data_IF_691761820569
#
_entry.id   IF_691761820569
#
_cell.length_a   1.000
_cell.length_b   1.000
_cell.length_c   1.000
_cell.angle_alpha   90.00
_cell.angle_beta   90.00
_cell.angle_gamma   90.00
#
_symmetry.space_group_name_H-M   'P 1'
#
loop_
_entity.id
_entity.type
_entity.pdbx_description
1 polymer ?
#
# COMPACT_ATOMS: atom_id res chain seq x y z
N UNK A 1 55.83 -27.28 -3.80
CA UNK A 1 56.12 -25.75 -4.22
C UNK A 1 55.20 -25.39 -3.10
N UNK A 2 55.47 -24.72 -2.27
CA UNK A 2 54.24 -23.87 -1.09
C UNK A 2 53.74 -22.62 -1.30
N UNK A 3 53.05 -22.18 -2.39
CA UNK A 3 52.22 -21.18 -2.24
C UNK A 3 51.66 -20.31 -1.18
N UNK A 4 52.31 -19.10 -0.95
CA UNK A 4 51.79 -18.43 -0.17
C UNK A 4 51.33 -17.39 -0.72
N UNK A 5 49.69 -17.22 -0.23
CA UNK A 5 49.14 -16.32 -0.64
C UNK A 5 49.24 -14.61 0.06
N UNK A 6 50.02 -13.42 -0.39
CA UNK A 6 50.27 -12.35 0.77
C UNK A 6 49.25 -11.73 -0.25
N UNK A 7 48.04 -11.46 0.79
CA UNK A 7 46.89 -10.70 0.16
C UNK A 7 47.51 -8.97 0.22
N UNK A 8 47.71 -8.29 -0.63
CA UNK A 8 47.71 -7.35 -0.14
C UNK A 8 46.43 -6.33 0.07
N UNK A 9 46.54 -5.66 0.57
CA UNK A 9 44.90 -5.18 1.88
C UNK A 9 43.82 -4.77 0.60
N UNK A 10 42.82 -5.02 1.44
CA UNK A 10 41.41 -4.62 0.36
C UNK A 10 41.88 -3.50 -0.17
N UNK A 11 41.87 -2.88 -1.02
CA UNK A 11 41.75 -1.21 -1.25
C UNK A 11 40.37 -1.10 -0.88
N UNK A 12 40.23 -0.11 -0.02
CA UNK A 12 38.98 0.68 0.16
C UNK A 12 38.65 1.64 -0.98
N UNK A 13 38.44 0.78 -2.35
CA UNK A 13 37.49 1.71 -3.14
C UNK A 13 36.30 1.42 -2.69
N UNK A 14 35.63 2.29 -1.89
CA UNK A 14 34.24 2.49 -1.81
C UNK A 14 33.36 1.60 -2.53
N UNK A 15 33.07 0.69 -1.05
CA UNK A 15 31.68 0.09 -1.27
C UNK A 15 30.55 1.55 -1.45
N UNK A 16 30.48 1.70 -2.52
CA UNK A 16 28.91 2.33 -2.58
C UNK A 16 28.22 1.67 -3.30
N UNK A 17 27.38 0.58 -1.96
CA UNK A 17 26.35 0.33 -2.51
C UNK A 17 25.19 1.53 -2.80
N UNK A 18 24.76 1.54 -4.09
CA UNK A 18 23.76 2.62 -4.46
C UNK A 18 23.07 2.19 -3.88
N UNK A 19 21.79 2.62 -2.78
CA UNK A 19 20.66 2.76 -2.32
C UNK A 19 19.57 3.40 -3.47
N UNK A 20 19.07 2.00 -4.39
CA UNK A 20 18.45 2.30 -5.52
C UNK A 20 17.03 1.54 -4.85
N UNK A 21 16.80 1.30 -3.74
CA UNK A 21 16.39 0.99 -3.11
C UNK A 21 15.28 1.79 -2.57
N UNK A 22 14.29 2.19 -3.25
CA UNK A 22 13.26 3.64 -3.12
C UNK A 22 12.40 3.75 -4.85
N UNK A 23 11.05 3.56 -4.83
CA UNK A 23 10.04 4.08 -5.89
C UNK A 23 10.25 5.00 -6.31
N UNK A 24 12.02 6.03 -6.39
CA UNK A 24 11.66 7.43 -7.03
C UNK A 24 12.87 7.43 -7.16
N UNK A 25 13.00 7.43 -8.56
CA UNK A 25 13.68 8.39 -9.37
C UNK A 25 14.57 8.02 -10.38
N UNK A 26 13.43 8.71 -11.41
CA UNK A 26 14.03 8.96 -13.09
C UNK A 26 13.01 9.82 -13.44
N UNK A 27 13.32 11.07 -13.90
CA UNK A 27 12.84 12.48 -13.88
C UNK A 27 11.25 12.32 -15.40
N UNK A 28 10.15 12.78 -15.19
CA UNK A 28 10.51 14.22 -16.21
C UNK A 28 9.15 15.11 -15.50
N UNK A 29 9.25 15.97 -14.51
CA UNK A 29 8.26 16.96 -14.12
C UNK A 29 6.90 16.50 -14.10
N UNK A 30 6.59 16.27 -12.62
CA UNK A 30 5.42 16.96 -12.23
C UNK A 30 5.21 18.38 -12.70
N UNK A 31 5.06 18.18 -13.70
CA UNK A 31 4.57 19.59 -14.24
C UNK A 31 3.41 19.56 -13.41
N UNK A 32 3.19 20.61 -12.53
CA UNK A 32 1.93 21.00 -11.85
C UNK A 32 0.48 20.23 -12.49
N UNK A 33 0.32 19.67 -12.51
CA UNK A 33 -1.09 19.02 -12.84
C UNK A 33 -2.11 20.45 -11.28
N UNK A 34 -2.39 21.04 -12.26
CA UNK A 34 -3.53 21.70 -11.38
C UNK A 34 -4.08 20.86 -10.30
N UNK A 35 -4.16 21.40 -9.31
CA UNK A 35 -5.19 21.04 -8.25
C UNK A 35 -6.34 20.81 -8.74
N UNK A 36 -6.36 19.36 -9.41
CA UNK A 36 -7.49 18.41 -9.63
C UNK A 36 -7.93 18.02 -7.99
N UNK A 37 -8.79 19.27 -7.19
CA UNK A 37 -9.22 18.42 -6.38
C UNK A 37 -9.79 16.89 -6.54
N UNK A 38 -8.46 15.63 -5.34
CA UNK A 38 -8.76 14.76 -6.18
C UNK A 38 -10.18 13.91 -5.99
N UNK A 39 -11.15 13.95 -6.75
CA UNK A 39 -12.33 13.75 -6.42
C UNK A 39 -12.15 12.13 -5.95
N UNK A 40 -12.20 12.38 -4.72
CA UNK A 40 -12.03 11.47 -3.49
C UNK A 40 -13.58 10.29 -4.10
N UNK A 41 -12.71 9.15 -4.17
CA UNK A 41 -13.56 8.09 -4.58
C UNK A 41 -14.76 7.59 -3.93
N UNK A 42 -15.85 7.78 -4.37
CA UNK A 42 -17.68 8.33 -3.40
C UNK A 42 -17.78 6.60 -3.01
N UNK A 43 -17.00 5.58 -3.60
CA UNK A 43 -17.04 4.18 -3.60
C UNK A 43 -16.11 3.56 -2.51
N UNK A 44 -16.38 3.31 -1.73
CA UNK A 44 -15.38 2.34 -0.95
C UNK A 44 -15.79 0.55 -1.27
N UNK A 45 -14.74 -0.09 -1.06
CA UNK A 45 -14.80 -1.84 -0.94
C UNK A 45 -14.34 -2.16 0.24
N UNK A 46 -15.83 -2.46 0.65
CA UNK A 46 -15.64 -3.39 1.93
C UNK A 46 -15.71 -4.76 1.97
N UNK A 47 -14.87 -5.86 2.56
CA UNK A 47 -15.20 -7.02 2.62
C UNK A 47 -15.36 -7.52 3.56
N UNK A 48 -17.04 -8.48 3.13
CA UNK A 48 -17.79 -9.45 4.35
C UNK A 48 -17.03 -9.94 5.10
N UNK A 49 -17.06 -10.01 6.54
CA UNK A 49 -16.52 -11.32 7.26
C UNK A 49 -16.93 -12.82 7.51
N UNK A 50 -18.02 -12.77 7.13
CA UNK A 50 -18.84 -13.74 6.95
C UNK A 50 -18.62 -14.99 5.89
N UNK A 51 -18.99 -13.72 4.37
CA UNK A 51 -18.78 -14.76 3.35
C UNK A 51 -17.55 -14.43 2.16
N UNK A 52 -16.92 -13.01 2.58
CA UNK A 52 -15.81 -12.62 2.03
C UNK A 52 -15.88 -11.96 0.69
N UNK A 53 -17.36 -12.11 0.49
CA UNK A 53 -17.73 -11.15 -0.87
C UNK A 53 -17.46 -9.71 -0.46
N UNK A 54 -16.95 -9.27 -1.68
CA UNK A 54 -16.82 -7.71 -2.04
C UNK A 54 -17.93 -6.68 -2.03
N UNK A 55 -18.07 -6.42 -1.21
CA UNK A 55 -19.56 -5.04 -1.48
C UNK A 55 -19.02 -3.57 -1.49
N UNK A 56 -19.72 -3.06 -2.33
CA UNK A 56 -19.83 -1.36 -2.74
C UNK A 56 -20.28 -0.89 -2.01
N UNK A 57 -19.61 -0.26 -1.36
CA UNK A 57 -20.10 1.32 -0.24
C UNK A 57 -20.25 2.31 -0.85
N UNK A 58 -20.94 3.24 -0.35
CA UNK A 58 -20.73 4.72 -0.23
C UNK A 58 -20.21 5.42 0.22
N UNK A 59 -19.01 5.94 0.47
CA UNK A 59 -18.49 6.74 0.93
C UNK A 59 -19.31 6.83 2.55
N UNK A 60 -18.87 6.83 3.45
CA UNK A 60 -19.39 6.46 4.97
C UNK A 60 -19.19 7.90 5.09
N UNK A 61 -20.09 8.51 6.23
CA UNK A 61 -20.04 10.26 6.69
C UNK A 61 -19.18 10.00 7.83
N UNK A 62 -19.04 9.41 8.61
CA UNK A 62 -18.70 8.80 9.73
C UNK A 62 -17.57 7.32 9.63
N UNK A 63 -16.45 7.86 11.11
CA UNK A 63 -15.76 6.65 11.00
C UNK A 63 -16.37 5.51 11.74
N UNK A 64 -17.44 5.13 12.43
CA UNK A 64 -18.37 3.54 12.71
C UNK A 64 -19.53 3.95 12.01
N UNK A 65 -19.47 2.42 11.56
CA UNK A 65 -20.36 2.15 10.63
C UNK A 65 -21.37 0.84 10.63
N UNK A 66 -22.42 0.55 9.68
CA UNK A 66 -22.61 -0.84 9.89
C UNK A 66 -22.61 -1.17 8.29
N UNK A 67 -22.15 -2.27 8.10
CA UNK A 67 -22.20 -2.30 6.49
C UNK A 67 -23.07 -3.77 6.57
N UNK A 68 -24.20 -3.38 5.66
CA UNK A 68 -25.20 -4.63 5.47
C UNK A 68 -24.46 -5.50 3.93
N UNK A 69 -23.88 -7.07 3.99
CA UNK A 69 -23.93 -7.46 3.01
C UNK A 69 -25.21 -7.25 1.94
N UNK A 70 -24.31 -7.47 0.49
CA UNK A 70 -25.60 -6.98 -0.65
C UNK A 70 -25.99 -8.33 -1.06
N UNK A 71 -25.59 -9.69 -0.53
CA UNK A 71 -25.51 -11.10 -0.74
C UNK A 71 -26.72 -11.29 0.15
N UNK A 72 -28.11 -11.58 -0.93
CA UNK A 72 -29.13 -11.95 0.17
C UNK A 72 -28.74 -12.99 1.09
N UNK A 73 -28.19 -14.04 0.62
CA UNK A 73 -28.27 -15.37 1.72
C UNK A 73 -27.58 -14.81 2.87
N UNK A 74 -26.71 -14.14 2.46
CA UNK A 74 -25.58 -13.77 3.64
C UNK A 74 -26.07 -13.26 4.93
N UNK A 75 -26.73 -11.84 4.14
CA UNK A 75 -27.37 -10.92 5.10
C UNK A 75 -26.87 -10.47 6.65
N UNK A 76 -25.40 -10.54 6.36
CA UNK A 76 -24.33 -10.24 7.83
C UNK A 76 -24.21 -8.55 7.61
N UNK A 77 -24.43 -8.29 9.00
CA UNK A 77 -23.87 -6.49 9.64
C UNK A 77 -22.54 -6.68 10.00
N UNK A 78 -21.94 -5.81 9.38
CA UNK A 78 -20.28 -6.28 9.85
C UNK A 78 -20.32 -4.68 10.26
N UNK A 79 -19.88 -4.27 11.56
CA UNK A 79 -19.51 -3.40 12.67
C UNK A 79 -17.96 -2.50 12.22
N UNK A 80 -18.22 -1.71 11.46
CA UNK A 80 -16.75 -1.09 11.27
C UNK A 80 -16.22 0.16 12.03
N UNK A 81 -15.25 0.03 13.10
CA UNK A 81 -14.91 1.60 13.42
C UNK A 81 -15.44 1.91 15.28
N UNK A 82 -15.81 0.06 15.51
CA UNK A 82 -16.40 -0.04 17.25
C UNK A 82 -14.92 -1.13 17.94
N UNK A 83 -14.11 -0.20 17.81
CA UNK A 83 -12.75 -1.07 18.80
C UNK A 83 -13.45 -1.15 20.37
N UNK A 84 -13.35 -2.25 20.81
CA UNK A 84 -13.59 -2.20 22.61
C UNK A 84 -12.98 -1.03 22.77
#
# INVERSE_FOLDING_TARGET
MKLTLRSRGIKKKKDEYKDALGWTTTGTSQAAAEASTETLPDIVMHQCSMCGAMNKIPRPKRDRYKVICAQEECGNEDKVGFDE
#
